data_IF_972857027192
#
_entry.id   IF_972857027192
#
_cell.length_a   1.000
_cell.length_b   1.000
_cell.length_c   1.000
_cell.angle_alpha   90.00
_cell.angle_beta   90.00
_cell.angle_gamma   90.00
#
_symmetry.space_group_name_H-M   'P 1'
#
loop_
_entity.id
_entity.type
_entity.pdbx_description
1 polymer ?
#
# COMPACT_ATOMS: atom_id res chain seq x y z
N UNK A 1 0.17 14.67 23.75
CA UNK A 1 0.38 15.27 23.41
C UNK A 1 -1.20 15.39 22.42
N UNK A 2 -1.50 17.16 22.29
CA UNK A 2 -3.13 17.04 21.01
C UNK A 2 -2.47 16.98 19.89
N UNK A 3 -2.74 16.65 18.72
CA UNK A 3 -1.89 16.51 17.74
C UNK A 3 -1.85 17.60 16.83
N UNK A 4 -2.46 18.47 17.15
CA UNK A 4 -2.09 20.31 16.56
C UNK A 4 -0.89 20.70 17.87
N UNK A 5 -0.32 20.59 18.33
CA UNK A 5 0.78 20.51 19.13
C UNK A 5 1.97 19.87 18.29
N UNK A 6 2.13 18.68 18.29
CA UNK A 6 2.94 17.79 17.64
C UNK A 6 2.75 18.44 16.30
N UNK A 7 1.95 18.75 15.27
CA UNK A 7 2.02 19.35 14.09
C UNK A 7 2.68 20.36 14.07
N UNK A 8 2.96 21.64 14.82
CA UNK A 8 3.06 22.98 15.01
C UNK A 8 4.20 22.32 15.25
N UNK A 9 5.07 21.31 16.26
CA UNK A 9 6.66 21.03 16.44
C UNK A 9 7.16 20.60 15.04
N UNK A 10 6.58 19.78 14.49
CA UNK A 10 7.41 19.36 13.77
C UNK A 10 7.54 19.98 12.33
N UNK A 11 6.43 21.26 12.21
CA UNK A 11 6.57 22.16 10.87
C UNK A 11 7.93 23.59 11.40
N UNK A 12 8.18 23.42 12.69
CA UNK A 12 8.80 24.49 13.20
C UNK A 12 10.60 23.98 12.87
N UNK A 13 10.71 22.73 12.64
CA UNK A 13 12.16 21.94 12.15
C UNK A 13 13.16 21.87 13.62
N UNK A 14 12.13 21.88 14.49
CA UNK A 14 12.59 21.16 15.62
C UNK A 14 12.77 19.93 15.70
N UNK A 15 14.17 18.75 16.19
CA UNK A 15 13.94 17.99 16.58
C UNK A 15 13.07 17.07 17.87
N UNK A 16 12.23 16.12 16.66
CA UNK A 16 10.97 16.01 17.80
C UNK A 16 11.71 14.21 17.94
N UNK A 17 12.70 14.20 17.86
CA UNK A 17 13.12 12.80 17.93
C UNK A 17 12.89 11.57 19.25
N UNK A 18 13.19 12.42 20.59
CA UNK A 18 12.60 12.26 21.97
C UNK A 18 11.07 11.59 21.97
N UNK A 19 10.25 12.55 21.28
CA UNK A 19 9.01 12.15 21.06
C UNK A 19 8.22 11.31 20.20
N UNK A 20 9.37 10.80 19.43
CA UNK A 20 9.04 9.51 18.34
C UNK A 20 9.46 7.94 19.34
N UNK A 21 8.59 7.46 19.22
CA UNK A 21 8.82 6.10 20.01
C UNK A 21 8.95 5.31 18.46
N UNK A 22 10.12 5.53 18.79
CA UNK A 22 10.54 4.28 17.67
C UNK A 22 10.97 2.78 17.81
N UNK A 23 11.00 2.43 18.66
CA UNK A 23 10.97 1.17 19.20
C UNK A 23 9.27 0.65 18.68
N UNK A 24 8.22 1.37 18.43
CA UNK A 24 6.78 0.98 18.05
C UNK A 24 6.82 1.30 16.67
N UNK A 25 7.47 2.30 16.06
CA UNK A 25 7.34 2.85 14.81
C UNK A 25 7.25 1.48 13.77
N UNK A 26 6.58 1.02 13.40
CA UNK A 26 6.31 -0.39 12.66
C UNK A 26 5.93 -0.09 11.59
N UNK A 27 6.37 -0.27 10.15
CA UNK A 27 6.25 0.07 8.96
C UNK A 27 5.13 -0.98 8.42
N UNK A 28 4.10 0.03 8.40
CA UNK A 28 2.50 -0.35 8.07
C UNK A 28 2.91 -1.10 6.42
N UNK A 29 2.02 -2.21 6.92
CA UNK A 29 2.12 -3.48 5.43
C UNK A 29 3.45 -4.24 4.82
N UNK A 30 4.32 -3.77 6.02
CA UNK A 30 5.68 -5.07 6.08
C UNK A 30 5.48 -6.45 6.11
N UNK A 31 3.98 -6.93 6.67
CA UNK A 31 4.07 -8.58 6.56
C UNK A 31 2.91 -9.29 5.40
N UNK A 32 3.60 -9.52 4.75
CA UNK A 32 3.02 -10.43 3.42
C UNK A 32 2.52 -11.74 3.72
N UNK A 33 1.21 -11.74 3.25
CA UNK A 33 0.57 -12.67 3.56
C UNK A 33 -0.09 -13.34 1.87
N UNK A 34 0.33 -14.70 1.99
CA UNK A 34 -0.16 -15.20 0.69
C UNK A 34 -1.73 -15.68 0.78
N UNK A 35 -2.53 -15.41 -0.72
CA UNK A 35 -3.74 -15.66 -0.78
C UNK A 35 -3.85 -16.53 -2.18
N UNK A 36 -4.58 -17.50 -1.87
CA UNK A 36 -4.93 -18.07 -3.05
C UNK A 36 -6.42 -18.11 -3.91
N UNK A 37 -6.30 -17.53 -5.45
CA UNK A 37 -7.67 -17.44 -5.85
C UNK A 37 -7.91 -17.50 -6.94
N UNK A 38 -8.67 -18.51 -7.65
CA UNK A 38 -9.25 -19.26 -8.94
C UNK A 38 -10.46 -18.01 -9.59
N UNK A 39 -9.42 -18.06 -10.57
CA UNK A 39 -10.03 -17.28 -12.12
C UNK A 39 -10.91 -18.08 -13.49
N UNK A 40 -11.65 -17.43 -13.89
CA UNK A 40 -12.04 -18.31 -15.25
C UNK A 40 -11.24 -17.74 -16.07
N UNK A 41 -10.84 -19.11 -17.14
CA UNK A 41 -9.69 -19.14 -17.98
C UNK A 41 -9.65 -17.75 -18.86
N UNK A 42 -10.74 -17.43 -19.24
CA UNK A 42 -10.92 -16.25 -20.17
C UNK A 42 -10.24 -15.27 -19.59
N UNK A 43 -10.23 -14.64 -18.08
CA UNK A 43 -10.02 -13.54 -17.43
C UNK A 43 -8.25 -13.34 -17.58
N UNK A 44 -7.96 -15.02 -16.95
CA UNK A 44 -6.35 -15.64 -16.82
C UNK A 44 -5.40 -15.17 -18.16
N UNK A 45 -6.50 -15.67 -19.40
CA UNK A 45 -5.40 -15.09 -20.94
C UNK A 45 -5.93 -14.05 -21.04
N UNK A 46 -6.42 -12.67 -20.67
CA UNK A 46 -6.73 -11.40 -20.91
C UNK A 46 -5.78 -10.88 -19.80
N UNK A 47 -5.47 -11.08 -18.72
CA UNK A 47 -4.32 -10.46 -17.89
C UNK A 47 -3.36 -11.11 -18.74
N UNK A 48 -2.97 -12.00 -18.88
CA UNK A 48 -1.77 -12.37 -19.75
C UNK A 48 -1.53 -11.67 -20.61
N UNK A 49 -2.23 -11.62 -21.67
CA UNK A 49 -2.25 -10.41 -22.70
C UNK A 49 -1.65 -9.21 -22.28
N UNK A 50 -1.96 -8.57 -21.77
CA UNK A 50 -1.87 -6.99 -20.93
C UNK A 50 -0.57 -7.01 -20.01
N UNK A 51 -0.78 -7.94 -19.37
CA UNK A 51 1.04 -8.43 -18.46
C UNK A 51 2.06 -8.09 -19.46
N UNK A 52 2.05 -9.26 -20.74
CA UNK A 52 3.05 -8.82 -21.80
C UNK A 52 3.37 -8.34 -22.68
N UNK A 53 1.76 -7.04 -22.58
CA UNK A 53 1.99 -5.80 -23.46
C UNK A 53 2.67 -4.67 -22.73
N UNK A 54 2.16 -4.80 -21.37
CA UNK A 54 2.93 -3.62 -20.42
C UNK A 54 4.88 -4.12 -20.02
N UNK A 55 4.77 -5.16 -20.42
CA UNK A 55 6.63 -6.11 -19.93
C UNK A 55 6.87 -6.21 -18.46
N UNK A 56 5.36 -7.00 -17.34
CA UNK A 56 5.10 -7.14 -16.01
C UNK A 56 4.77 -8.07 -16.31
N UNK A 57 5.00 -8.99 -14.65
CA UNK A 57 4.49 -10.11 -14.40
C UNK A 57 2.70 -9.99 -14.09
N UNK A 58 2.01 -11.18 -14.30
CA UNK A 58 0.81 -11.01 -13.87
C UNK A 58 0.69 -10.81 -12.61
N UNK A 59 1.40 -11.03 -11.51
CA UNK A 59 1.14 -10.55 -10.53
C UNK A 59 1.30 -8.92 -10.21
N UNK A 60 2.32 -8.32 -10.70
CA UNK A 60 2.70 -6.88 -10.68
C UNK A 60 1.14 -6.25 -10.95
N UNK A 61 0.61 -6.98 -12.27
CA UNK A 61 -0.89 -6.42 -12.88
C UNK A 61 -1.92 -6.07 -12.04
N UNK A 62 -2.22 -7.41 -11.56
CA UNK A 62 -3.33 -8.11 -10.50
C UNK A 62 -2.89 -7.01 -9.02
N UNK A 63 -1.74 -6.84 -9.09
CA UNK A 63 -1.49 -5.67 -7.53
C UNK A 63 -1.96 -4.57 -7.72
N UNK A 64 -1.59 -4.14 -8.89
CA UNK A 64 -1.87 -2.66 -9.51
C UNK A 64 -3.31 -2.36 -9.44
N UNK A 65 -4.24 -3.25 -10.32
CA UNK A 65 -5.49 -3.29 -10.12
C UNK A 65 -6.55 -3.59 -9.05
N UNK A 66 -6.36 -4.33 -7.86
CA UNK A 66 -6.80 -4.62 -7.08
C UNK A 66 -6.43 -3.08 -5.93
N UNK A 67 -5.23 -2.91 -5.74
CA UNK A 67 -4.85 -1.49 -5.48
C UNK A 67 -5.41 -0.27 -5.79
N UNK A 68 -5.50 0.04 -7.27
CA UNK A 68 -7.08 0.80 -7.73
C UNK A 68 -8.11 1.03 -7.11
N UNK A 69 -8.91 -0.30 -7.42
CA UNK A 69 -10.24 -0.72 -7.15
C UNK A 69 -9.98 -0.50 -5.29
N UNK A 70 -9.46 -0.96 -4.59
CA UNK A 70 -9.64 -0.81 -2.86
C UNK A 70 -9.27 0.98 -3.16
N UNK A 71 -8.93 1.71 -3.87
CA UNK A 71 -8.50 2.85 -3.22
C UNK A 71 -9.58 4.21 -3.95
N UNK A 72 -10.26 3.21 -4.90
CA UNK A 72 -12.02 3.95 -5.08
C UNK A 72 -12.68 3.58 -4.67
N UNK A 73 -13.16 2.71 -3.46
CA UNK A 73 -13.55 2.26 -2.50
C UNK A 73 -13.07 3.06 -1.51
N UNK A 74 -11.89 3.59 -1.07
CA UNK A 74 -12.14 4.10 0.18
C UNK A 74 -10.82 3.55 0.91
N UNK A 75 -10.52 2.19 0.66
CA UNK A 75 -10.03 1.15 1.72
C UNK A 75 -8.63 1.20 1.01
N UNK A 76 -8.09 2.65 1.46
CA UNK A 76 -6.56 2.78 1.52
C UNK A 76 -5.73 2.72 3.10
N UNK A 77 -4.95 1.83 3.14
CA UNK A 77 -3.82 2.16 4.44
C UNK A 77 -3.75 3.56 4.80
N UNK A 78 -4.14 4.37 5.30
CA UNK A 78 -3.21 5.61 6.10
C UNK A 78 -1.88 5.29 6.19
N UNK A 79 -1.36 5.99 5.70
CA UNK A 79 -0.37 6.16 6.05
C UNK A 79 0.31 6.74 8.17
#
# INVERSE_FOLDING_TARGET
>A
MKAKEFDALFESGEDIGDLLDVAKASRVNQTVKRVNVDFPLWMVEALDKQAKRLGITRQSLLKVYIAASLKDHGDTPRP
#
